data_IF_196343060502
#
_entry.id   IF_196343060502
#
_cell.length_a   1.000
_cell.length_b   1.000
_cell.length_c   1.000
_cell.angle_alpha   90.00
_cell.angle_beta   90.00
_cell.angle_gamma   90.00
#
_symmetry.space_group_name_H-M   'P 1'
#
loop_
_entity.id
_entity.type
_entity.pdbx_description
1 polymer ?
#
# COMPACT_ATOMS: atom_id res chain seq x y z
N UNK A 1 -28.17 21.59 -47.56
CA UNK A 1 -26.57 21.49 -47.66
C UNK A 1 -25.73 22.30 -46.68
N UNK A 2 -26.20 23.83 -46.77
CA UNK A 2 -25.16 24.88 -45.57
C UNK A 2 -25.08 24.55 -44.28
N UNK A 3 -26.62 24.24 -43.91
CA UNK A 3 -26.80 24.11 -42.10
C UNK A 3 -26.46 22.42 -41.68
N UNK A 4 -26.50 21.58 -42.74
CA UNK A 4 -25.92 20.23 -42.22
C UNK A 4 -24.44 20.42 -42.04
N UNK A 5 -23.78 21.02 -42.78
CA UNK A 5 -22.24 21.27 -42.45
C UNK A 5 -21.84 21.54 -41.12
N UNK A 6 -22.55 22.89 -41.04
CA UNK A 6 -21.81 23.86 -39.73
C UNK A 6 -22.91 22.63 -37.94
N UNK A 7 -24.27 22.30 -38.73
CA UNK A 7 -24.25 20.83 -37.47
C UNK A 7 -23.06 19.72 -36.93
N UNK A 8 -22.59 19.41 -38.01
CA UNK A 8 -21.49 18.38 -37.58
C UNK A 8 -20.25 18.92 -37.20
N UNK A 9 -20.26 20.32 -37.89
CA UNK A 9 -18.91 21.00 -37.14
C UNK A 9 -19.02 21.51 -35.62
N UNK A 10 -20.15 21.74 -35.22
CA UNK A 10 -20.30 21.67 -33.95
C UNK A 10 -20.72 20.33 -32.75
N UNK A 11 -20.90 19.01 -33.27
CA UNK A 11 -21.09 18.12 -33.02
C UNK A 11 -19.60 17.36 -32.68
N UNK A 12 -18.62 17.73 -33.38
CA UNK A 12 -17.20 17.46 -33.74
C UNK A 12 -16.46 18.35 -32.46
N UNK A 13 -17.06 19.45 -32.69
CA UNK A 13 -16.16 20.39 -31.32
C UNK A 13 -16.64 20.31 -30.02
N UNK A 14 -18.02 19.82 -29.94
CA UNK A 14 -18.77 19.31 -28.39
C UNK A 14 -18.28 17.88 -28.12
N UNK A 15 -17.94 16.64 -29.09
CA UNK A 15 -17.05 15.73 -29.15
C UNK A 15 -15.82 15.73 -28.51
N UNK A 16 -15.09 16.70 -29.09
CA UNK A 16 -13.29 17.17 -28.59
C UNK A 16 -13.58 17.68 -27.59
N UNK A 17 -14.35 18.68 -27.01
CA UNK A 17 -14.18 19.13 -25.75
C UNK A 17 -14.92 17.90 -25.05
N UNK A 18 -15.81 17.26 -25.05
CA UNK A 18 -16.26 15.78 -23.85
C UNK A 18 -14.85 15.22 -23.67
N UNK A 19 -14.29 14.83 -24.91
CA UNK A 19 -12.65 13.83 -24.63
C UNK A 19 -11.92 14.82 -24.15
N UNK A 20 -11.35 16.10 -23.91
CA UNK A 20 -10.84 16.59 -22.96
C UNK A 20 -11.10 16.67 -22.07
N UNK A 21 -12.73 17.21 -21.54
CA UNK A 21 -12.87 17.52 -20.50
C UNK A 21 -13.17 16.49 -19.32
N UNK A 22 -13.60 15.12 -19.59
CA UNK A 22 -13.83 14.13 -18.88
C UNK A 22 -12.68 13.46 -18.09
N UNK A 23 -11.18 13.59 -18.99
CA UNK A 23 -9.71 13.42 -18.41
C UNK A 23 -9.32 14.51 -17.27
N UNK A 24 -9.67 15.74 -17.48
CA UNK A 24 -8.88 16.82 -16.86
C UNK A 24 -10.11 16.70 -15.66
N UNK A 25 -11.23 16.52 -16.12
CA UNK A 25 -12.21 16.39 -14.49
C UNK A 25 -11.75 15.33 -13.58
N UNK A 26 -11.61 14.15 -14.15
CA UNK A 26 -11.22 13.11 -13.32
C UNK A 26 -10.03 13.03 -12.81
N UNK A 27 -9.14 13.80 -13.70
CA UNK A 27 -7.36 14.25 -12.70
C UNK A 27 -7.50 15.41 -11.65
N UNK A 28 -8.59 16.10 -11.90
CA UNK A 28 -8.90 17.34 -10.50
C UNK A 28 -9.66 16.39 -9.46
N UNK A 29 -10.55 15.48 -10.04
CA UNK A 29 -10.79 14.69 -8.64
C UNK A 29 -10.10 13.97 -8.11
N UNK A 30 -9.30 12.81 -8.40
CA UNK A 30 -7.82 12.00 -7.90
C UNK A 30 -7.21 13.16 -7.36
N UNK A 31 -6.80 14.39 -7.81
CA UNK A 31 -6.21 15.49 -6.72
C UNK A 31 -6.99 15.74 -5.52
N UNK A 32 -7.65 15.95 -5.71
CA UNK A 32 -8.73 16.53 -4.86
C UNK A 32 -8.98 15.32 -3.65
N UNK A 33 -8.99 14.65 -4.52
CA UNK A 33 -8.88 13.26 -3.18
C UNK A 33 -7.92 12.69 -2.65
N UNK A 34 -7.17 12.93 -3.31
CA UNK A 34 -5.98 12.81 -2.76
C UNK A 34 -5.07 13.96 -1.76
N UNK A 35 -5.07 15.19 -1.62
CA UNK A 35 -4.98 16.21 -1.29
C UNK A 35 -5.51 16.19 0.08
N UNK A 36 -6.86 15.56 0.03
CA UNK A 36 -7.76 15.31 1.51
C UNK A 36 -7.44 14.11 2.21
N UNK A 37 -6.68 13.36 1.88
CA UNK A 37 -6.82 11.97 2.30
C UNK A 37 -5.54 11.94 3.50
N UNK A 38 -5.56 10.80 4.56
CA UNK A 38 -4.57 10.85 5.59
C UNK A 38 -3.58 10.65 5.07
N UNK A 39 -3.04 9.82 3.97
CA UNK A 39 -1.83 9.16 3.23
C UNK A 39 -0.86 10.65 2.82
N UNK A 40 -1.73 11.18 2.25
CA UNK A 40 -0.62 13.03 2.19
C UNK A 40 -0.47 13.54 2.93
N UNK A 41 -1.01 13.88 4.16
CA UNK A 41 -1.13 14.13 5.73
C UNK A 41 0.26 13.50 6.09
N UNK A 42 0.36 12.43 6.56
CA UNK A 42 1.17 11.57 6.91
C UNK A 42 2.08 11.72 6.38
N UNK A 43 2.56 10.93 4.83
CA UNK A 43 3.62 10.99 3.94
C UNK A 43 4.63 12.46 3.83
N UNK A 44 3.54 13.41 3.92
CA UNK A 44 3.95 14.57 3.18
C UNK A 44 4.42 14.51 1.24
N UNK A 45 4.03 13.63 0.80
CA UNK A 45 4.25 13.25 -0.77
C UNK A 45 3.24 14.04 -1.59
N UNK A 46 3.98 14.21 -2.79
CA UNK A 46 3.63 15.46 -3.50
C UNK A 46 2.30 14.63 -4.71
N UNK A 47 1.42 14.75 -5.02
CA UNK A 47 0.06 13.75 -6.06
C UNK A 47 1.11 13.99 -6.91
N UNK A 48 1.79 14.62 -7.72
CA UNK A 48 2.49 13.89 -8.88
C UNK A 48 3.80 13.02 -8.45
N UNK A 49 4.14 12.92 -7.49
CA UNK A 49 5.20 11.89 -6.88
C UNK A 49 4.58 10.72 -6.88
N UNK A 50 3.06 10.74 -6.29
CA UNK A 50 2.61 9.02 -5.99
C UNK A 50 1.66 8.67 -7.89
N UNK A 51 1.28 10.09 -8.21
CA UNK A 51 0.93 9.50 -9.38
C UNK A 51 1.85 8.94 -10.35
N UNK A 52 2.81 9.29 -10.69
CA UNK A 52 4.14 8.24 -11.60
C UNK A 52 5.16 7.49 -10.77
N UNK A 53 4.56 7.23 -9.98
CA UNK A 53 5.44 6.08 -8.54
C UNK A 53 4.26 5.64 -8.54
N UNK A 54 4.42 3.78 -9.11
CA UNK A 54 4.16 2.70 -9.21
C UNK A 54 3.77 1.84 -7.58
N UNK A 55 4.93 2.15 -6.95
CA UNK A 55 5.14 1.77 -5.34
C UNK A 55 4.20 2.59 -4.69
N UNK A 56 4.29 4.21 -4.78
CA UNK A 56 3.42 4.85 -3.94
C UNK A 56 2.21 4.93 -4.38
N UNK A 57 1.96 4.88 -5.38
CA UNK A 57 0.25 5.12 -5.74
C UNK A 57 -0.47 3.74 -5.20
N UNK A 58 0.50 2.56 -5.54
CA UNK A 58 -0.22 1.34 -4.47
C UNK A 58 -0.07 1.57 -2.95
N UNK A 59 0.41 1.94 -2.57
CA UNK A 59 0.44 2.44 -1.28
C UNK A 59 -0.31 3.50 -0.52
N UNK A 60 -0.74 4.89 -1.58
CA UNK A 60 -2.14 5.52 -1.42
C UNK A 60 -3.23 4.88 -1.61
N UNK A 61 -3.40 4.08 -3.04
CA UNK A 61 -5.00 3.57 -3.13
C UNK A 61 -5.18 1.93 -2.05
N UNK A 62 -4.02 1.66 -1.68
CA UNK A 62 -4.22 0.49 -0.01
C UNK A 62 -4.59 1.34 0.99
N UNK A 63 -3.98 2.68 1.18
CA UNK A 63 -4.84 4.06 2.52
C UNK A 63 -6.12 3.78 2.41
N UNK A 64 -6.78 3.91 1.28
CA UNK A 64 -8.04 4.46 1.14
C UNK A 64 -8.91 3.17 1.91
N UNK A 65 -8.29 1.98 2.04
CA UNK A 65 -9.44 0.77 2.41
C UNK A 65 -8.89 0.81 3.45
N UNK A 66 -8.23 1.52 4.62
CA UNK A 66 -7.77 1.50 6.01
C UNK A 66 -9.12 2.82 6.29
N UNK A 67 -9.47 3.94 5.52
CA UNK A 67 -10.36 4.73 6.25
C UNK A 67 -11.41 4.23 7.10
N UNK A 68 -12.03 3.41 7.15
CA UNK A 68 -13.26 3.00 7.73
C UNK A 68 -12.26 2.52 9.08
N UNK A 69 -11.29 2.15 9.21
CA UNK A 69 -10.25 2.41 10.52
C UNK A 69 -10.07 3.44 10.97
N UNK A 70 -9.49 4.36 10.52
CA UNK A 70 -9.59 5.35 10.94
C UNK A 70 -10.60 6.58 11.12
N UNK A 71 -11.46 5.99 10.88
CA UNK A 71 -13.13 6.93 11.11
C UNK A 71 -13.45 6.60 12.27
N UNK A 72 -13.04 5.63 12.95
CA UNK A 72 -13.37 4.49 14.16
C UNK A 72 -12.01 5.11 14.91
N UNK A 73 -11.38 6.19 14.86
CA UNK A 73 -10.38 6.36 15.82
C UNK A 73 -8.99 5.57 15.69
N UNK A 74 -9.06 4.63 14.96
CA UNK A 74 -7.62 3.81 14.35
C UNK A 74 -6.42 5.03 14.47
N UNK A 75 -5.07 4.61 14.32
CA UNK A 75 -3.93 5.42 13.74
C UNK A 75 -3.31 4.56 12.75
N UNK A 76 -3.02 5.33 11.47
CA UNK A 76 -1.92 5.01 10.70
C UNK A 76 -0.97 5.44 10.08
N UNK A 77 -0.10 4.86 9.92
CA UNK A 77 1.61 5.48 10.02
C UNK A 77 1.94 4.88 8.72
N UNK A 78 2.54 5.76 7.57
CA UNK A 78 2.79 5.12 6.05
C UNK A 78 4.37 5.68 5.70
N UNK A 79 5.01 4.14 5.33
CA UNK A 79 6.85 4.87 5.19
C UNK A 79 7.58 4.87 5.79
N UNK A 80 7.45 3.60 7.01
CA UNK A 80 8.22 3.86 8.24
C UNK A 80 9.34 3.91 8.13
N UNK A 81 10.42 4.29 8.40
CA UNK A 81 11.91 3.50 8.13
C UNK A 81 12.59 3.42 9.91
N UNK A 82 12.62 2.25 10.31
CA UNK A 82 13.08 1.58 11.11
C UNK A 82 14.40 1.20 11.03
N UNK A 83 15.33 2.10 11.84
CA UNK A 83 16.61 1.67 12.42
C UNK A 83 16.64 0.02 12.55
N UNK A 84 17.97 -0.32 11.39
CA UNK A 84 18.35 -2.08 11.95
C UNK A 84 19.98 -2.09 12.52
N UNK A 85 20.26 -3.30 13.33
CA UNK A 85 21.44 -3.16 13.77
C UNK A 85 22.62 -3.35 12.78
N UNK A 86 22.62 -2.92 11.74
CA UNK A 86 23.47 -2.93 10.78
C UNK A 86 23.64 -2.14 9.43
N UNK A 87 22.94 -0.57 10.45
CA UNK A 87 23.05 0.65 10.17
C UNK A 87 22.51 0.69 8.67
N UNK A 88 21.46 -0.15 8.07
CA UNK A 88 20.66 0.32 7.28
C UNK A 88 19.07 0.60 8.01
N UNK A 89 18.17 1.10 6.81
CA UNK A 89 16.88 0.67 7.50
C UNK A 89 16.04 -0.24 7.08
N UNK A 90 14.72 -0.33 7.63
CA UNK A 90 13.40 -1.26 7.24
C UNK A 90 12.60 -0.26 6.70
N UNK A 91 12.17 0.14 5.36
CA UNK A 91 10.62 0.65 5.17
C UNK A 91 9.70 -0.55 5.14
N UNK A 92 8.68 0.55 6.16
CA UNK A 92 7.52 -0.72 6.85
C UNK A 92 6.77 0.24 5.31
N UNK A 93 5.62 -0.48 4.63
CA UNK A 93 4.78 0.76 3.75
C UNK A 93 3.81 1.08 4.70
N UNK A 94 3.39 0.34 5.82
CA UNK A 94 2.15 0.67 6.24
C UNK A 94 2.23 0.39 7.71
N UNK A 95 1.79 1.21 8.87
CA UNK A 95 1.43 0.00 10.32
C UNK A 95 0.06 0.28 10.58
N UNK A 96 -1.17 -0.40 10.63
CA UNK A 96 -2.30 0.37 11.38
C UNK A 96 -2.39 0.24 13.03
N UNK A 97 -2.62 0.28 13.64
CA UNK A 97 -2.86 1.06 14.92
C UNK A 97 -4.14 0.57 15.41
N UNK A 98 -4.52 -0.66 16.14
CA UNK A 98 -5.79 -1.01 16.48
C UNK A 98 -5.78 -1.39 17.88
N UNK A 99 -6.86 -1.46 18.47
CA UNK A 99 -6.88 -1.90 20.04
C UNK A 99 -6.32 -3.81 20.28
N UNK A 100 -6.53 -4.53 19.19
CA UNK A 100 -6.64 -5.92 18.90
C UNK A 100 -5.21 -6.16 18.80
N UNK A 101 -3.86 -5.21 18.50
CA UNK A 101 -2.97 -5.37 17.97
C UNK A 101 -2.15 -4.70 16.77
N UNK A 102 -1.58 -4.34 16.40
CA UNK A 102 -0.19 -4.06 15.16
C UNK A 102 -0.76 -4.70 13.89
N UNK A 103 -1.41 -4.00 12.75
CA UNK A 103 -1.09 -4.84 11.31
C UNK A 103 0.01 -4.15 10.72
N UNK A 104 1.02 -5.12 10.39
CA UNK A 104 1.94 -4.31 9.76
C UNK A 104 1.77 -4.70 8.20
N UNK A 105 1.51 -3.54 7.14
CA UNK A 105 1.29 -4.48 6.01
C UNK A 105 1.84 -3.96 4.86
N UNK A 106 2.23 -4.95 3.80
CA UNK A 106 3.49 -4.97 2.95
C UNK A 106 2.36 -4.82 1.78
N UNK A 107 2.56 -3.63 0.73
CA UNK A 107 2.05 -3.12 -0.06
C UNK A 107 2.63 -3.75 -1.47
N UNK A 108 1.63 -4.75 -2.51
CA UNK A 108 2.61 -5.16 -3.58
C UNK A 108 1.12 -4.79 -4.90
N UNK A 109 1.64 -3.56 -5.67
CA UNK A 109 1.18 -3.17 -6.98
C UNK A 109 1.61 -3.30 -7.65
N UNK A 110 0.67 -4.87 -7.75
CA UNK A 110 1.30 -5.73 -8.87
C UNK A 110 0.17 -6.05 -10.20
N UNK A 111 0.42 -6.33 -11.35
CA UNK A 111 -0.31 -6.84 -12.31
C UNK A 111 0.16 -8.61 -12.67
N UNK A 112 -0.97 -9.04 -13.69
CA UNK A 112 -0.62 -9.96 -14.41
C UNK A 112 -1.18 -11.42 -12.40
N UNK A 113 -0.21 -12.68 -13.05
CA UNK A 113 -0.43 -13.50 -12.62
C UNK A 113 0.85 -13.56 -10.87
N UNK A 114 0.20 -14.20 -10.09
CA UNK A 114 1.50 -14.04 -8.47
C UNK A 114 1.51 -15.60 -8.73
N UNK A 115 2.68 -16.15 -8.72
CA UNK A 115 2.74 -17.52 -8.10
C UNK A 115 3.97 -17.50 -7.16
N UNK A 116 4.10 -18.48 -5.85
CA UNK A 116 4.33 -17.88 -4.52
C UNK A 116 4.21 -18.87 -2.92
N UNK A 117 5.55 -19.34 -2.51
CA UNK A 117 5.30 -20.24 -1.65
C UNK A 117 5.86 -19.61 -0.43
N UNK A 118 5.62 -19.30 0.61
CA UNK A 118 5.69 -19.45 1.75
C UNK A 118 7.65 -19.41 1.76
N UNK A 119 8.29 -20.65 2.30
CA UNK A 119 8.97 -20.96 2.09
C UNK A 119 10.19 -20.74 1.11
N UNK A 120 9.89 -19.84 -0.18
CA UNK A 120 10.85 -19.96 -1.23
C UNK A 120 11.52 -18.26 -1.09
N UNK A 121 12.34 -17.99 -1.28
CA UNK A 121 12.92 -17.25 -1.28
C UNK A 121 12.74 -16.19 -2.48
N UNK A 122 11.88 -16.55 -3.27
CA UNK A 122 11.69 -15.29 -4.64
C UNK A 122 10.51 -15.91 -4.60
N UNK A 123 9.37 -14.97 -5.42
CA UNK A 123 8.17 -15.59 -6.18
C UNK A 123 8.24 -14.60 -7.46
N UNK A 124 7.32 -15.25 -8.39
CA UNK A 124 7.21 -14.94 -9.79
C UNK A 124 6.07 -13.99 -9.81
N UNK A 125 6.35 -12.91 -10.66
CA UNK A 125 5.20 -12.19 -11.77
C UNK A 125 5.38 -13.02 -12.72
N UNK A 126 3.93 -12.95 -13.36
CA UNK A 126 3.92 -13.39 -14.89
C UNK A 126 2.65 -12.29 -15.67
N UNK A 127 3.27 -11.82 -16.75
CA UNK A 127 2.30 -10.51 -16.97
C UNK A 127 2.52 -10.80 -18.44
N UNK A 128 1.03 -11.04 -18.87
CA UNK A 128 0.53 -11.51 -20.41
C UNK A 128 1.06 -9.95 -21.31
N UNK A 129 1.87 -11.07 -22.39
CA UNK A 129 2.15 -10.26 -23.23
C UNK A 129 1.96 -10.39 -24.70
N UNK A 130 1.60 -9.46 -25.78
CA UNK A 130 1.10 -9.62 -26.87
C UNK A 130 1.35 -10.61 -27.89
N UNK A 131 0.41 -11.93 -28.65
CA UNK A 131 0.50 -13.24 -28.95
C UNK A 131 1.07 -13.79 -28.38
N UNK A 132 0.69 -15.00 -27.33
CA UNK A 132 1.50 -15.54 -27.02
C UNK A 132 3.00 -16.12 -25.76
N UNK A 133 3.36 -14.57 -25.89
CA UNK A 133 4.28 -14.01 -25.34
C UNK A 133 4.22 -13.84 -23.22
N UNK A 134 4.65 -14.48 -22.48
CA UNK A 134 4.54 -13.65 -21.38
C UNK A 134 6.44 -13.46 -20.71
N UNK A 135 6.41 -12.61 -20.14
CA UNK A 135 7.08 -11.61 -19.11
C UNK A 135 7.22 -12.60 -17.82
N UNK A 136 8.47 -13.15 -17.29
CA UNK A 136 8.18 -13.32 -16.47
C UNK A 136 9.33 -12.76 -15.42
N UNK A 137 9.02 -11.74 -14.28
CA UNK A 137 9.71 -11.21 -13.41
C UNK A 137 9.87 -11.71 -11.86
N UNK A 138 11.40 -12.65 -11.34
CA UNK A 138 11.22 -12.29 -10.05
C UNK A 138 11.22 -11.61 -9.08
N UNK A 139 10.67 -11.60 -7.92
CA UNK A 139 10.74 -10.62 -7.23
C UNK A 139 11.22 -11.58 -5.77
N UNK A 140 11.50 -10.31 -4.66
CA UNK A 140 11.73 -11.19 -3.34
C UNK A 140 10.38 -11.33 -2.21
N UNK A 141 10.13 -12.50 -1.72
CA UNK A 141 9.17 -12.84 -0.92
C UNK A 141 8.36 -12.05 -0.01
N UNK A 142 7.54 -11.28 -0.27
CA UNK A 142 6.97 -10.45 0.94
C UNK A 142 6.66 -10.62 2.20
N UNK A 143 6.17 -12.01 2.15
CA UNK A 143 6.25 -12.49 4.02
C UNK A 143 7.49 -12.46 4.59
N UNK A 144 8.74 -12.76 3.80
CA UNK A 144 10.16 -12.88 4.75
C UNK A 144 10.32 -11.22 4.19
N UNK A 145 9.82 -10.51 3.48
CA UNK A 145 10.07 -9.02 3.41
C UNK A 145 9.78 -8.36 4.83
N UNK A 146 8.52 -8.18 5.00
CA UNK A 146 7.27 -8.24 6.35
C UNK A 146 7.92 -8.82 7.55
N UNK A 147 8.03 -9.91 7.31
CA UNK A 147 8.44 -10.47 8.60
C UNK A 147 9.86 -9.68 9.09
N UNK A 148 11.05 -8.92 8.12
CA UNK A 148 12.05 -8.31 8.31
C UNK A 148 11.56 -6.86 8.96
N UNK A 149 9.91 -6.62 8.35
CA UNK A 149 9.96 -5.09 8.75
C UNK A 149 9.33 -5.21 10.54
N UNK A 150 8.59 -6.89 10.53
CA UNK A 150 8.48 -7.01 12.22
C UNK A 150 9.27 -7.06 13.13
N UNK A 151 10.42 -7.69 12.72
CA UNK A 151 11.80 -7.70 13.66
C UNK A 151 12.21 -6.21 14.02
N UNK A 152 12.08 -5.42 12.98
CA UNK A 152 12.44 -3.82 13.19
C UNK A 152 11.62 -3.16 14.48
N UNK A 153 10.36 -3.64 14.09
CA UNK A 153 9.31 -3.01 14.70
C UNK A 153 9.35 -3.70 16.42
N UNK A 154 9.65 -5.14 16.03
CA UNK A 154 9.67 -5.36 17.81
C UNK A 154 10.37 -5.05 18.44
N UNK A 155 11.44 -4.05 18.06
CA UNK A 155 12.58 -3.69 18.98
C UNK A 155 12.33 -2.23 19.70
N UNK A 156 10.88 -1.88 19.31
CA UNK A 156 10.71 -0.63 19.82
C UNK A 156 9.59 -0.61 20.10
N UNK A 157 8.61 -1.67 20.32
CA UNK A 157 7.13 -1.90 21.13
C UNK A 157 7.44 -2.75 22.08
N UNK A 158 6.48 -2.63 23.10
CA UNK A 158 6.42 -3.78 24.30
C UNK A 158 5.74 -5.43 23.48
N UNK A 159 6.82 -6.17 23.81
CA UNK A 159 6.46 -7.75 23.71
C UNK A 159 5.08 -8.38 23.85
N UNK A 160 4.19 -7.70 24.71
CA UNK A 160 2.75 -8.01 24.72
C UNK A 160 1.92 -8.16 23.71
N UNK A 161 2.56 -7.18 22.50
CA UNK A 161 1.66 -6.39 21.56
C UNK A 161 1.52 -7.28 20.81
N UNK A 162 0.22 -7.75 20.46
CA UNK A 162 0.19 -8.55 19.22
C UNK A 162 0.42 -8.03 17.68
N UNK A 163 0.91 -8.35 17.07
CA UNK A 163 1.77 -8.22 15.53
C UNK A 163 1.47 -8.87 14.81
N UNK A 164 0.37 -8.62 13.61
CA UNK A 164 -0.06 -9.70 12.31
C UNK A 164 0.39 -8.73 11.26
N UNK A 165 1.12 -9.85 10.25
CA UNK A 165 1.70 -9.84 9.18
C UNK A 165 0.58 -9.76 8.69
N UNK A 166 0.38 -8.81 7.46
CA UNK A 166 -0.22 -8.66 6.08
C UNK A 166 0.14 -8.71 4.70
N UNK A 167 0.24 -9.12 3.99
CA UNK A 167 0.58 -9.23 2.24
C UNK A 167 -0.56 -8.51 1.40
N UNK A 168 -0.74 -7.14 1.16
CA UNK A 168 -1.76 -7.04 0.19
C UNK A 168 -1.54 -6.60 -1.00
N UNK A 169 -2.08 -7.12 -2.41
CA UNK A 169 -1.71 -7.58 -3.68
C UNK A 169 -3.08 -6.21 -4.37
N UNK A 170 -2.38 -5.81 -5.31
CA UNK A 170 -3.48 -4.68 -5.91
C UNK A 170 -4.65 -5.81 -6.59
N UNK A 171 -5.81 -5.22 -6.64
CA UNK A 171 -6.91 -6.13 -7.64
C UNK A 171 -7.01 -6.06 -8.91
N UNK A 172 -5.41 -5.21 -9.36
CA UNK A 172 -4.70 -6.15 -10.74
C UNK A 172 -4.18 -7.02 -11.20
N UNK A 173 -4.06 -8.00 -10.10
CA UNK A 173 -3.10 -9.47 -10.60
C UNK A 173 -4.09 -10.36 -10.01
N UNK A 174 -3.62 -11.71 -10.35
CA UNK A 174 -4.06 -12.79 -9.83
C UNK A 174 -3.66 -13.54 -9.00
N UNK A 175 -3.64 -14.06 -7.61
CA UNK A 175 -3.12 -14.70 -7.20
C UNK A 175 -2.95 -16.23 -7.03
N UNK A 176 -2.76 -16.96 -8.63
CA UNK A 176 -2.61 -17.79 -8.88
C UNK A 176 -2.21 -19.54 -8.63
N UNK A 177 -1.24 -18.89 -7.74
CA UNK A 177 -0.96 -20.65 -7.19
C UNK A 177 0.11 -19.84 -6.10
N UNK A 178 -0.56 -19.76 -4.63
CA UNK A 178 -0.01 -19.04 -3.49
C UNK A 178 -0.38 -19.73 -2.50
N UNK A 179 0.67 -20.61 -1.87
CA UNK A 179 0.96 -21.52 -0.82
C UNK A 179 1.28 -20.22 0.69
N UNK A 180 0.43 -20.28 1.52
CA UNK A 180 0.70 -19.86 3.22
C UNK A 180 0.82 -20.82 4.20
N UNK A 181 1.67 -21.32 4.80
CA UNK A 181 1.28 -22.56 5.84
C UNK A 181 1.41 -21.75 7.58
N UNK A 182 1.86 -20.44 7.59
CA UNK A 182 1.88 -19.47 8.59
C UNK A 182 0.63 -18.76 8.70
N UNK A 183 0.30 -17.61 10.11
CA UNK A 183 -1.03 -17.06 10.24
C UNK A 183 -0.48 -15.66 9.32
N UNK A 184 0.47 -15.86 8.34
CA UNK A 184 0.49 -14.15 7.40
C UNK A 184 -0.35 -14.49 6.79
N UNK A 185 -1.15 -13.15 6.45
CA UNK A 185 -2.28 -13.24 5.93
C UNK A 185 -2.52 -12.47 4.61
N UNK A 186 -2.13 -13.16 3.17
CA UNK A 186 -2.19 -12.83 1.55
C UNK A 186 -3.15 -12.64 1.66
N UNK A 187 -3.96 -11.50 0.57
CA UNK A 187 -4.67 -10.66 0.34
C UNK A 187 -4.75 -9.36 -0.56
N UNK A 188 -5.73 -9.36 -1.29
CA UNK A 188 -6.29 -8.24 -2.18
C UNK A 188 -6.40 -6.77 -1.84
N UNK A 189 -6.13 -5.56 -1.88
CA UNK A 189 -6.59 -4.35 -1.34
C UNK A 189 -7.89 -4.53 -0.80
N UNK A 190 -8.95 -4.79 -2.34
CA UNK A 190 -10.10 -4.78 -1.80
C UNK A 190 -10.84 -5.79 -0.86
N UNK A 191 -10.03 -6.55 -0.13
CA UNK A 191 -10.52 -7.55 0.44
C UNK A 191 -9.50 -7.11 1.66
N UNK A 192 -9.19 -6.18 1.48
CA UNK A 192 -8.37 -6.09 3.14
C UNK A 192 -8.80 -5.57 4.41
N UNK A 193 -10.03 -4.86 4.29
CA UNK A 193 -10.99 -4.58 5.40
C UNK A 193 -11.51 -5.81 6.04
N UNK A 194 -11.98 -6.50 5.38
CA UNK A 194 -12.66 -8.52 5.87
C UNK A 194 -11.22 -9.00 6.39
N UNK A 195 -10.17 -8.59 5.77
CA UNK A 195 -8.98 -9.65 6.37
C UNK A 195 -8.67 -9.46 7.59
N UNK A 196 -8.74 -7.67 7.84
CA UNK A 196 -8.29 -7.60 9.13
C UNK A 196 -9.68 -7.71 10.28
N UNK A 197 -11.02 -7.30 9.64
CA UNK A 197 -11.93 -8.00 10.83
C UNK A 197 -12.24 -9.37 11.22
N UNK A 198 -11.51 -9.94 10.14
CA UNK A 198 -11.25 -11.61 10.67
C UNK A 198 -10.17 -11.78 11.71
N UNK A 199 -9.46 -10.79 11.88
CA UNK A 199 -8.29 -11.24 13.02
C UNK A 199 -8.95 -10.83 14.27
N UNK A 200 -9.21 -9.65 13.95
CA UNK A 200 -9.61 -8.48 15.16
C UNK A 200 -11.20 -9.84 15.96
N UNK A 201 -11.81 -9.77 15.35
CA UNK A 201 -13.37 -11.10 15.55
C UNK A 201 -12.60 -11.96 16.97
N UNK A 202 -11.62 -12.94 16.08
CA UNK A 202 -10.92 -14.04 16.40
C UNK A 202 -9.49 -13.52 17.50
N UNK A 203 -9.43 -12.17 18.15
CA UNK A 203 -8.21 -11.67 18.49
C UNK A 203 -8.71 -11.24 20.33
N UNK A 204 -8.67 -12.11 21.43
CA UNK A 204 -9.08 -12.31 22.54
C UNK A 204 -7.86 -10.76 23.80
N UNK A 205 -6.97 -10.41 22.54
CA UNK A 205 -6.09 -9.15 23.18
C UNK A 205 -7.12 -8.10 23.42
N UNK A 206 -6.61 -7.13 23.88
CA UNK A 206 -7.03 -5.45 23.96
C UNK A 206 -5.85 -4.67 24.63
N UNK A 207 -4.88 -4.19 24.05
CA UNK A 207 -4.47 -2.84 24.31
C UNK A 207 -4.86 -1.51 24.98
N UNK A 208 -4.52 -1.22 26.05
CA UNK A 208 -5.04 -0.02 26.37
C UNK A 208 -5.07 0.91 25.47
N UNK A 209 -5.81 2.39 25.75
CA UNK A 209 -5.70 3.64 25.06
C UNK A 209 -3.70 4.38 24.86
N UNK A 210 -3.41 4.03 26.48
CA UNK A 210 -2.20 4.39 26.77
C UNK A 210 -0.72 4.21 26.11
N UNK A 211 -0.98 2.87 26.34
CA UNK A 211 0.19 1.51 25.75
C UNK A 211 -0.43 1.96 24.02
N UNK A 212 -1.10 2.02 23.45
CA UNK A 212 -1.36 2.29 22.04
C UNK A 212 -1.06 3.32 21.44
N UNK A 213 -1.49 4.66 22.49
CA UNK A 213 -1.15 6.12 21.82
C UNK A 213 0.57 6.27 22.13
N UNK A 214 1.42 5.35 23.43
CA UNK A 214 2.69 5.68 23.37
C UNK A 214 3.43 5.00 22.23
N UNK A 215 2.55 3.78 22.10
CA UNK A 215 3.67 3.09 21.06
C UNK A 215 3.34 3.47 19.79
N UNK A 216 2.27 4.26 19.07
CA UNK A 216 2.37 4.97 18.31
C UNK A 216 3.21 6.30 18.08
N UNK A 217 3.52 7.31 18.95
CA UNK A 217 4.53 8.37 19.17
C UNK A 217 5.82 7.70 19.12
N UNK A 218 5.82 6.44 19.84
CA UNK A 218 7.57 6.01 19.55
C UNK A 218 7.78 5.63 18.13
N UNK A 219 6.91 5.21 17.52
CA UNK A 219 7.19 4.79 15.95
C UNK A 219 6.90 5.80 14.94
N UNK A 220 5.78 6.44 15.04
CA UNK A 220 5.85 7.85 14.30
C UNK A 220 6.91 8.74 13.97
N UNK A 221 7.78 8.24 15.15
CA UNK A 221 9.86 9.07 14.91
C UNK A 221 10.02 8.85 13.81
N UNK A 222 9.96 7.48 13.25
CA UNK A 222 10.59 6.97 11.91
C UNK A 222 10.24 7.26 10.56
N UNK A 223 8.82 7.83 10.81
CA UNK A 223 7.81 8.37 9.39
C UNK A 223 8.59 9.96 9.18
N UNK A 224 8.14 10.36 8.15
CA UNK A 224 8.46 11.63 7.64
C UNK A 224 9.87 11.87 7.99
N UNK A 225 10.92 10.59 7.47
CA UNK A 225 11.76 11.07 7.42
C UNK A 225 12.59 12.17 6.02
N UNK A 226 14.03 12.47 6.55
CA UNK A 226 14.20 13.25 5.40
C UNK A 226 14.59 12.58 3.87
N UNK A 227 14.85 13.62 2.98
CA UNK A 227 15.03 12.92 1.95
C UNK A 227 16.69 12.62 1.63
N UNK A 228 17.23 12.37 2.47
CA UNK A 228 18.51 11.92 2.49
C UNK A 228 18.56 10.49 3.21
N UNK A 229 17.83 10.08 4.15
CA UNK A 229 17.55 8.91 4.70
C UNK A 229 16.35 7.98 3.18
N UNK A 230 15.63 8.56 3.03
CA UNK A 230 14.78 7.65 1.93
C UNK A 230 16.02 7.33 0.85
N UNK A 231 16.84 8.21 0.57
CA UNK A 231 17.49 8.17 -0.47
C UNK A 231 18.73 6.91 -0.37
N UNK A 232 19.46 7.33 1.11
CA UNK A 232 20.42 5.87 1.57
C UNK A 232 19.59 4.72 1.60
N UNK A 233 18.40 4.73 2.59
CA UNK A 233 17.20 3.41 1.74
C UNK A 233 17.59 2.98 0.37
N UNK A 234 17.28 3.45 -0.38
CA UNK A 234 17.48 3.11 -1.64
C UNK A 234 18.80 2.34 -2.57
N UNK A 235 19.92 3.29 -1.81
CA UNK A 235 21.18 2.65 -2.33
C UNK A 235 21.31 1.48 -1.44
N UNK A 236 21.22 1.16 -0.20
CA UNK A 236 21.44 0.45 0.95
C UNK A 236 20.68 -1.19 0.37
N UNK A 237 19.55 -1.10 -0.41
CA UNK A 237 18.78 -2.28 -0.90
C UNK A 237 18.62 -2.73 -2.31
N UNK A 238 19.86 -1.53 -3.06
CA UNK A 238 20.29 -2.23 -4.86
C UNK A 238 21.24 -3.36 -4.86
#
# INVERSE_FOLDING_TARGET
MYNDNMEDTILEILLLIFVIAIPVLKFIFEYNQYENSSYRQETNNSFLSVYFNKGLNGEYHLSRYLNSFQSIGCKCLFNVYIPRNNGKTSEVDVILFHPKGLFVIESKNYSGWIFGNESNKYWTQVLPVRRWKSHKERFYNPIMQNATHIRAIRKHIDDTIPVYSIIAFSDECTLKDVTVKSNVVVTYYSRLYKSINNIISNSNYSITPELLNQTYEKLSQFSNVDYSTKIQHIYNNR
#
